data_IF_623671779761
#
_entry.id   IF_623671779761
#
_cell.length_a   1.000
_cell.length_b   1.000
_cell.length_c   1.000
_cell.angle_alpha   90.00
_cell.angle_beta   90.00
_cell.angle_gamma   90.00
#
_symmetry.space_group_name_H-M   'P 1'
#
loop_
_entity.id
_entity.type
_entity.pdbx_description
1 polymer ?
#
# COMPACT_ATOMS: atom_id res chain seq x y z
N UNK A 1 -17.78 13.67 -9.83
CA UNK A 1 -18.47 13.74 -8.73
C UNK A 1 -19.00 12.22 -8.18
N UNK A 2 -18.52 12.26 -7.19
CA UNK A 2 -19.09 11.10 -6.20
C UNK A 2 -17.75 9.77 -5.65
N UNK A 3 -16.36 9.76 -6.64
CA UNK A 3 -15.50 9.24 -5.52
C UNK A 3 -15.19 10.34 -4.34
N UNK A 4 -15.38 9.29 -3.39
CA UNK A 4 -14.84 9.53 -1.79
C UNK A 4 -13.57 8.80 -1.26
N UNK A 5 -12.31 9.49 -0.81
CA UNK A 5 -11.62 8.86 -0.28
C UNK A 5 -11.89 9.02 1.14
N UNK A 6 -12.03 7.48 2.08
CA UNK A 6 -12.48 7.22 3.56
C UNK A 6 -10.77 6.88 3.87
N UNK A 7 -10.58 7.48 4.62
CA UNK A 7 -9.67 6.26 5.77
C UNK A 7 -9.91 6.34 7.69
N UNK A 8 -9.29 5.22 8.16
CA UNK A 8 -10.16 4.68 9.42
C UNK A 8 -9.04 4.45 10.30
N UNK A 9 -8.56 5.06 11.70
CA UNK A 9 -7.89 4.33 12.01
C UNK A 9 -7.49 2.66 12.45
N UNK A 10 -6.29 2.35 12.39
CA UNK A 10 -6.47 0.74 12.07
C UNK A 10 -7.06 0.11 13.45
N UNK A 11 -7.18 0.72 14.40
CA UNK A 11 -7.24 0.42 15.44
C UNK A 11 -8.80 0.07 16.01
N UNK A 12 -9.78 1.46 15.42
CA UNK A 12 -10.90 0.97 15.37
C UNK A 12 -11.42 0.36 14.10
N UNK A 13 -11.30 -0.20 13.05
CA UNK A 13 -10.92 -0.91 12.34
C UNK A 13 -11.05 -2.15 13.00
N UNK A 14 -10.00 -2.69 13.59
CA UNK A 14 -9.77 -3.77 14.18
C UNK A 14 -10.87 -4.21 15.06
N UNK A 15 -11.25 -3.19 15.52
CA UNK A 15 -12.03 -3.10 17.27
C UNK A 15 -13.52 -3.62 16.44
N UNK A 16 -13.80 -3.36 15.41
CA UNK A 16 -15.61 -3.53 14.56
C UNK A 16 -15.06 -5.17 14.29
N UNK A 17 -14.03 -5.84 13.52
CA UNK A 17 -13.90 -7.18 13.42
C UNK A 17 -14.38 -7.89 14.40
N UNK A 18 -12.89 -7.79 15.27
CA UNK A 18 -13.16 -8.03 16.58
C UNK A 18 -14.50 -8.38 16.93
N UNK A 19 -15.21 -7.39 17.70
CA UNK A 19 -16.57 -7.88 18.01
C UNK A 19 -17.55 -8.04 16.84
N UNK A 20 -17.32 -8.22 16.00
CA UNK A 20 -18.12 -9.15 15.08
C UNK A 20 -17.98 -10.38 15.41
N UNK A 21 -16.45 -10.87 15.35
CA UNK A 21 -16.10 -12.29 15.90
C UNK A 21 -16.23 -12.51 16.75
N UNK A 22 -16.36 -12.25 17.75
CA UNK A 22 -17.05 -12.36 19.59
C UNK A 22 -18.70 -12.46 18.81
N UNK A 23 -19.14 -11.76 18.41
CA UNK A 23 -21.03 -12.18 18.38
C UNK A 23 -20.90 -13.64 17.70
N UNK A 24 -20.58 -14.06 16.15
CA UNK A 24 -20.45 -14.67 15.82
C UNK A 24 -19.44 -16.55 16.30
N UNK A 25 -19.41 -16.07 17.49
CA UNK A 25 -18.74 -17.01 18.59
C UNK A 25 -17.07 -17.66 18.10
N UNK A 26 -16.50 -16.91 17.43
CA UNK A 26 -15.43 -16.99 16.73
C UNK A 26 -14.30 -16.89 18.05
N UNK A 27 -13.47 -18.14 18.89
CA UNK A 27 -12.32 -17.55 19.32
C UNK A 27 -11.08 -16.92 19.12
N UNK A 28 -11.42 -16.45 19.64
CA UNK A 28 -9.93 -15.07 19.53
C UNK A 28 -8.58 -15.38 20.51
N UNK A 29 -7.42 -15.66 20.15
CA UNK A 29 -6.51 -15.87 21.17
C UNK A 29 -5.90 -14.88 21.13
N UNK A 30 -5.21 -13.99 22.19
CA UNK A 30 -4.56 -12.38 22.12
C UNK A 30 -3.46 -13.37 22.88
N UNK A 31 -2.20 -12.32 22.56
CA UNK A 31 -1.02 -12.69 23.48
C UNK A 31 -0.95 -14.22 23.27
N UNK A 32 -1.18 -14.61 22.15
CA UNK A 32 -0.51 -16.01 21.94
C UNK A 32 0.09 -16.21 20.28
N UNK A 33 1.72 -15.76 20.51
CA UNK A 33 2.82 -16.27 19.27
C UNK A 33 2.76 -17.88 18.95
N UNK A 34 2.75 -18.06 17.63
CA UNK A 34 2.78 -18.90 17.14
C UNK A 34 3.98 -19.37 16.15
N UNK A 35 5.36 -20.62 17.17
CA UNK A 35 6.17 -20.24 16.88
C UNK A 35 6.74 -21.75 15.78
N UNK A 36 5.69 -22.36 15.72
CA UNK A 36 6.06 -23.72 14.91
C UNK A 36 4.61 -24.16 13.81
N UNK A 37 3.83 -23.64 12.75
CA UNK A 37 3.10 -24.49 12.14
C UNK A 37 2.16 -25.54 12.78
N UNK A 38 3.58 -26.31 12.74
CA UNK A 38 3.05 -27.62 13.29
C UNK A 38 2.08 -28.14 14.43
N UNK A 39 2.21 -27.39 15.37
CA UNK A 39 1.47 -26.89 16.32
C UNK A 39 0.28 -26.85 16.23
N UNK A 40 -0.52 -26.20 15.06
CA UNK A 40 -1.85 -25.81 14.77
C UNK A 40 -2.52 -26.94 14.52
N UNK A 41 -1.81 -28.38 13.87
CA UNK A 41 -2.42 -29.72 13.58
C UNK A 41 -2.83 -30.28 14.37
N UNK A 42 -3.96 -31.17 14.09
CA UNK A 42 -4.90 -31.08 12.93
C UNK A 42 -5.62 -30.38 13.09
N UNK A 43 -6.24 -29.60 11.81
CA UNK A 43 -7.53 -28.56 11.97
C UNK A 43 -7.82 -28.70 10.20
N UNK A 44 -8.95 -28.95 10.04
CA UNK A 44 -9.85 -29.06 8.63
C UNK A 44 -9.55 -27.82 7.69
N UNK A 45 -8.86 -26.66 7.54
CA UNK A 45 -8.49 -26.03 6.90
C UNK A 45 -7.95 -24.74 7.89
N UNK A 46 -6.42 -24.45 7.64
CA UNK A 46 -5.42 -23.57 7.88
C UNK A 46 -5.09 -22.08 7.29
N UNK A 47 -5.58 -21.06 7.90
CA UNK A 47 -5.37 -20.05 6.92
C UNK A 47 -4.46 -19.23 7.47
N UNK A 48 -2.82 -19.20 6.54
CA UNK A 48 -2.03 -17.81 7.00
C UNK A 48 -2.39 -16.81 6.47
N UNK A 49 -2.60 -15.98 7.55
CA UNK A 49 -3.22 -14.37 7.34
C UNK A 49 -2.02 -13.52 8.14
N UNK A 50 -0.86 -13.90 8.24
CA UNK A 50 0.07 -13.84 9.25
C UNK A 50 1.34 -12.59 8.94
N UNK A 51 0.36 -12.04 7.75
CA UNK A 51 1.78 -10.86 7.18
C UNK A 51 3.18 -11.29 6.40
N UNK A 52 3.37 -10.11 5.83
CA UNK A 52 4.43 -9.77 5.22
C UNK A 52 5.95 -11.08 5.47
N UNK A 53 5.75 -10.98 6.77
CA UNK A 53 6.59 -11.87 7.57
C UNK A 53 6.28 -13.53 7.60
N UNK A 54 5.22 -14.19 6.98
CA UNK A 54 4.62 -15.04 7.28
C UNK A 54 5.42 -15.96 7.61
N UNK A 55 5.23 -16.18 8.87
CA UNK A 55 5.66 -17.95 9.36
C UNK A 55 4.91 -19.43 8.02
N UNK A 56 4.00 -19.22 7.93
CA UNK A 56 3.22 -20.00 7.29
C UNK A 56 3.34 -20.54 5.88
N UNK A 57 3.99 -19.10 5.54
CA UNK A 57 4.49 -18.82 3.60
C UNK A 57 6.11 -19.80 3.76
N UNK A 58 6.77 -19.44 4.74
CA UNK A 58 8.01 -20.13 4.95
C UNK A 58 7.87 -21.20 5.41
N UNK A 59 6.80 -21.78 5.91
CA UNK A 59 6.96 -23.63 6.54
C UNK A 59 6.84 -23.94 4.90
N UNK A 60 5.38 -24.01 4.08
CA UNK A 60 5.83 -24.47 3.06
C UNK A 60 6.33 -23.39 1.68
N UNK A 61 7.16 -22.83 1.52
CA UNK A 61 8.49 -22.31 0.48
C UNK A 61 8.03 -22.96 -0.60
N UNK A 62 8.70 -24.59 -0.68
CA UNK A 62 8.51 -24.95 -1.86
C UNK A 62 7.25 -25.44 -2.37
N UNK A 63 6.22 -25.25 -1.70
CA UNK A 63 4.48 -25.69 -2.77
C UNK A 63 4.85 -24.11 -3.22
N UNK A 64 4.70 -23.19 -1.72
CA UNK A 64 3.77 -21.89 -2.46
C UNK A 64 4.22 -20.91 -3.00
N UNK A 65 6.00 -21.64 -3.50
CA UNK A 65 7.29 -20.63 -4.25
C UNK A 65 6.85 -19.16 -4.33
N UNK A 66 7.57 -18.56 -2.75
CA UNK A 66 7.36 -17.32 -2.84
C UNK A 66 8.37 -16.53 -3.77
N UNK A 67 7.95 -15.36 -4.03
CA UNK A 67 9.03 -14.27 -4.85
C UNK A 67 9.22 -13.20 -3.77
N UNK A 68 10.28 -12.72 -3.27
CA UNK A 68 10.09 -10.85 -2.32
C UNK A 68 11.10 -10.20 -3.19
N UNK A 69 10.97 -9.13 -3.85
CA UNK A 69 11.65 -7.99 -4.18
C UNK A 69 11.14 -7.45 -3.21
N UNK A 70 12.27 -7.07 -2.42
CA UNK A 70 12.89 -5.28 -1.52
C UNK A 70 12.78 -4.88 -2.27
N UNK A 71 11.78 -3.36 -2.61
CA UNK A 71 11.57 -2.02 -2.85
C UNK A 71 13.45 -1.29 -2.56
N UNK A 72 14.09 -0.20 -3.10
CA UNK A 72 14.99 0.40 -2.89
C UNK A 72 14.42 1.44 -2.26
N UNK A 73 13.54 2.17 -2.25
CA UNK A 73 12.73 3.09 -1.63
C UNK A 73 12.73 2.90 0.22
N UNK A 74 13.31 3.81 0.79
CA UNK A 74 13.04 4.00 2.06
C UNK A 74 11.47 4.52 2.69
N UNK A 75 10.51 3.98 3.13
CA UNK A 75 9.55 4.19 3.94
C UNK A 75 9.26 4.29 5.32
N UNK A 76 8.64 5.73 5.80
CA UNK A 76 8.62 5.63 7.32
C UNK A 76 7.06 6.12 7.44
N UNK A 77 6.33 5.25 8.74
CA UNK A 77 4.56 5.98 9.09
C UNK A 77 4.86 6.86 9.86
N UNK A 78 4.62 8.45 9.83
CA UNK A 78 4.18 8.95 10.79
C UNK A 78 2.46 9.33 10.64
N UNK A 79 2.23 10.06 11.76
CA UNK A 79 1.51 11.10 11.75
C UNK A 79 1.44 12.88 12.31
N UNK A 80 0.49 13.15 12.14
CA UNK A 80 0.10 14.95 12.43
C UNK A 80 -1.41 15.07 12.53
N UNK A 81 -1.05 16.56 13.40
CA UNK A 81 -2.19 16.73 14.06
C UNK A 81 -2.61 17.96 12.39
N UNK A 82 -2.22 18.36 11.43
CA UNK A 82 -2.67 18.49 10.48
C UNK A 82 -3.41 17.84 9.44
N UNK A 83 -5.00 18.60 8.99
CA UNK A 83 -5.61 17.94 9.00
C UNK A 83 -6.00 17.94 7.27
N UNK A 84 -5.24 16.73 6.20
CA UNK A 84 -5.16 17.04 5.16
C UNK A 84 -6.95 15.88 4.62
N UNK A 85 -7.31 16.93 4.00
CA UNK A 85 -8.77 16.57 3.74
C UNK A 85 -9.20 15.78 2.18
N UNK A 86 -7.63 15.44 1.79
CA UNK A 86 -7.90 14.06 0.93
C UNK A 86 -6.80 13.62 0.91
N UNK A 87 -6.50 13.03 0.27
CA UNK A 87 -5.40 11.88 -0.50
C UNK A 87 -4.10 12.96 -1.17
N UNK A 88 -3.22 13.24 -0.24
CA UNK A 88 -2.38 14.19 -0.76
C UNK A 88 -1.25 13.78 -0.80
N UNK A 89 -0.48 14.17 -2.35
CA UNK A 89 1.40 13.71 -2.27
C UNK A 89 1.99 15.56 -2.66
N UNK A 90 3.07 15.20 -1.89
CA UNK A 90 4.10 16.42 -1.69
C UNK A 90 5.30 15.84 -1.83
N UNK A 91 5.64 16.51 -2.73
CA UNK A 91 7.11 16.13 -3.03
C UNK A 91 8.24 17.99 -2.79
N UNK A 92 9.00 17.25 -2.12
CA UNK A 92 9.97 18.10 -1.72
C UNK A 92 11.26 18.00 -1.69
N UNK A 93 11.96 19.00 -2.60
CA UNK A 93 13.81 19.19 -2.55
C UNK A 93 14.08 19.78 -1.04
N UNK A 94 15.34 18.96 -0.69
CA UNK A 94 15.59 19.13 0.08
C UNK A 94 17.44 19.00 0.25
N UNK A 95 18.21 19.64 1.17
CA UNK A 95 19.84 19.14 0.79
C UNK A 95 19.99 17.98 0.31
N UNK A 96 19.37 16.89 1.35
CA UNK A 96 19.88 15.42 0.81
C UNK A 96 19.62 14.86 -0.23
N UNK A 97 17.98 15.04 -1.16
CA UNK A 97 17.52 15.40 -2.26
C UNK A 97 16.08 15.47 -1.99
N UNK A 98 15.44 14.56 -2.79
CA UNK A 98 13.64 14.34 -2.66
C UNK A 98 13.04 13.53 -2.27
N UNK A 99 12.30 14.25 -1.23
CA UNK A 99 11.37 13.41 -0.29
C UNK A 99 9.97 13.65 -0.55
N UNK A 100 8.87 12.42 -0.17
CA UNK A 100 7.66 12.08 -0.86
C UNK A 100 6.75 12.13 0.33
N UNK A 101 5.89 13.24 0.36
CA UNK A 101 4.89 12.89 1.76
C UNK A 101 3.52 12.08 0.69
N UNK A 102 3.16 11.40 1.59
CA UNK A 102 1.58 10.79 1.20
C UNK A 102 0.66 10.90 2.52
N UNK A 103 0.03 12.32 2.33
CA UNK A 103 -0.92 12.32 3.59
C UNK A 103 -2.36 12.39 3.01
N UNK A 104 -3.23 11.90 4.23
CA UNK A 104 -4.70 11.84 4.39
C UNK A 104 -5.22 11.70 5.69
N UNK A 105 -5.97 12.65 6.03
CA UNK A 105 -6.94 12.25 7.52
C UNK A 105 -7.50 11.17 7.70
N UNK A 106 -7.23 10.33 8.47
CA UNK A 106 -7.69 9.25 9.28
C UNK A 106 -8.75 9.17 10.52
N UNK A 107 -9.28 10.46 11.26
CA UNK A 107 -10.11 10.40 12.43
C UNK A 107 -10.10 11.92 12.22
N UNK A 108 -10.54 12.70 12.85
CA UNK A 108 -11.14 14.39 12.84
C UNK A 108 -10.13 15.07 13.73
N UNK A 109 -9.09 14.48 14.06
CA UNK A 109 -7.87 15.29 14.81
C UNK A 109 -6.09 15.15 14.03
N UNK A 110 -6.47 13.87 13.45
CA UNK A 110 -5.03 13.22 12.88
C UNK A 110 -4.99 12.87 11.52
N UNK A 111 -3.88 13.00 10.93
CA UNK A 111 -3.55 12.37 10.00
C UNK A 111 -2.42 11.52 9.67
N UNK A 112 -2.55 10.64 8.51
CA UNK A 112 -1.14 9.71 8.02
C UNK A 112 -0.37 10.60 7.42
N UNK A 113 0.98 10.53 7.83
CA UNK A 113 1.41 11.10 7.06
C UNK A 113 3.12 10.22 6.72
N UNK A 114 2.82 9.49 5.53
CA UNK A 114 4.07 8.60 5.21
C UNK A 114 4.91 9.25 4.04
N UNK A 115 6.21 9.29 4.97
CA UNK A 115 7.55 9.81 4.11
C UNK A 115 8.07 8.91 3.18
N UNK A 116 8.39 8.72 1.98
CA UNK A 116 9.00 8.34 1.07
C UNK A 116 10.13 8.96 0.65
N UNK A 117 11.37 8.35 0.60
CA UNK A 117 12.58 9.01 -0.54
C UNK A 117 13.51 7.79 -0.93
N UNK A 118 14.64 8.03 -1.95
CA UNK A 118 15.27 7.12 -2.28
C UNK A 118 16.22 6.91 -1.18
N UNK A 119 16.73 5.33 -1.60
CA UNK A 119 18.37 4.71 -0.12
C UNK A 119 19.03 6.12 -0.02
N UNK A 120 19.58 6.33 -1.63
CA UNK A 120 21.14 7.64 -1.03
C UNK A 120 20.65 8.52 -0.24
N UNK A 121 19.45 9.59 -0.62
CA UNK A 121 18.59 10.22 0.13
C UNK A 121 18.83 10.21 1.75
N UNK A 122 17.88 8.55 1.78
CA UNK A 122 17.79 8.19 3.29
C UNK A 122 19.57 8.22 3.73
N UNK A 123 20.56 7.66 3.16
CA UNK A 123 22.04 7.45 3.48
C UNK A 123 22.38 8.89 3.80
N UNK A 124 21.93 9.85 2.67
CA UNK A 124 22.44 11.21 2.69
C UNK A 124 22.46 12.07 3.78
N UNK A 125 21.21 11.93 4.08
CA UNK A 125 20.36 12.21 5.31
C UNK A 125 20.61 11.72 6.69
N UNK A 126 21.17 10.51 6.79
CA UNK A 126 22.19 10.52 8.05
C UNK A 126 21.13 9.95 8.91
N UNK A 127 19.87 9.34 8.40
CA UNK A 127 18.96 8.83 9.12
C UNK A 127 18.87 7.73 9.55
N UNK A 128 19.83 6.43 9.23
CA UNK A 128 20.29 5.43 9.74
C UNK A 128 20.92 5.69 11.56
N UNK A 129 21.62 6.60 11.85
CA UNK A 129 21.88 7.33 13.48
C UNK A 129 21.35 8.16 13.74
N UNK A 130 19.81 8.39 13.09
CA UNK A 130 18.98 9.36 14.15
C UNK A 130 17.97 8.75 14.84
N UNK A 131 17.84 9.51 15.63
CA UNK A 131 16.66 8.90 16.91
C UNK A 131 15.42 9.25 16.06
N UNK A 132 14.02 9.00 16.71
CA UNK A 132 13.04 8.50 16.53
C UNK A 132 12.64 10.58 15.90
N UNK A 133 12.91 10.78 17.40
CA UNK A 133 12.52 12.38 17.49
C UNK A 133 13.69 13.39 16.12
N UNK A 134 14.74 13.07 16.50
CA UNK A 134 15.31 13.49 15.45
C UNK A 134 14.81 13.18 13.70
N UNK A 135 14.44 12.27 13.75
CA UNK A 135 14.11 12.02 12.00
C UNK A 135 12.64 12.97 12.23
N UNK A 136 11.74 12.70 13.37
CA UNK A 136 10.45 14.05 13.22
C UNK A 136 10.84 15.33 13.16
N UNK A 137 12.14 15.40 13.92
CA UNK A 137 12.19 17.36 13.34
C UNK A 137 13.04 17.27 11.99
N UNK A 138 13.85 16.49 11.89
CA UNK A 138 14.42 16.62 10.29
C UNK A 138 13.16 16.69 8.85
N UNK A 139 12.45 15.72 9.22
CA UNK A 139 11.26 15.79 7.78
C UNK A 139 10.64 16.78 8.26
N UNK A 140 9.94 17.07 9.16
CA UNK A 140 9.30 18.57 9.99
C UNK A 140 9.58 19.65 9.28
N UNK A 141 10.91 20.01 9.53
CA UNK A 141 11.72 21.46 8.30
C UNK A 141 11.11 20.63 7.01
N UNK A 142 11.80 19.38 6.32
CA UNK A 142 11.34 19.60 5.22
C UNK A 142 10.37 20.01 4.46
N UNK A 143 9.08 18.92 5.36
CA UNK A 143 7.58 19.86 5.27
C UNK A 143 6.88 20.45 5.96
N UNK A 144 7.99 21.56 6.32
CA UNK A 144 7.56 22.70 7.14
C UNK A 144 5.88 23.36 6.62
N UNK A 145 5.99 23.86 5.51
CA UNK A 145 5.01 24.58 4.32
C UNK A 145 3.93 24.07 4.02
N UNK A 146 4.20 22.34 4.60
CA UNK A 146 2.61 21.72 4.44
C UNK A 146 1.65 20.93 5.80
N UNK A 147 2.78 21.60 6.20
CA UNK A 147 2.36 21.78 8.11
C UNK A 147 2.09 22.26 8.78
N UNK A 148 1.83 23.33 8.21
CA UNK A 148 1.00 24.52 8.99
C UNK A 148 1.56 24.72 10.56
N UNK A 149 3.07 25.08 10.88
CA UNK A 149 3.64 24.87 12.10
C UNK A 149 2.79 23.35 12.81
N UNK A 150 2.13 22.44 12.76
CA UNK A 150 2.00 20.90 13.46
C UNK A 150 3.17 20.13 13.05
N UNK A 151 3.11 19.63 14.23
CA UNK A 151 4.71 18.42 14.51
C UNK A 151 4.38 17.14 13.88
N UNK A 152 5.35 16.36 13.36
CA UNK A 152 5.36 15.39 12.85
C UNK A 152 4.88 13.87 14.06
N UNK A 153 4.30 12.77 14.08
CA UNK A 153 3.86 12.27 15.37
C UNK A 153 4.17 11.18 15.06
N UNK A 154 4.81 10.30 15.92
CA UNK A 154 5.67 9.53 16.10
C UNK A 154 5.14 8.16 17.28
N UNK A 155 5.27 6.88 17.39
CA UNK A 155 4.57 5.64 18.07
C UNK A 155 5.61 4.56 19.26
N UNK A 156 6.87 5.22 19.31
CA UNK A 156 7.96 4.92 20.04
C UNK A 156 8.53 3.67 19.09
N UNK A 157 7.37 3.45 17.65
CA UNK A 157 8.15 1.73 16.96
C UNK A 157 8.08 2.12 15.12
N UNK A 158 8.28 3.32 14.99
CA UNK A 158 9.00 3.83 13.85
C UNK A 158 9.83 3.87 13.35
N UNK A 159 10.25 3.30 12.24
CA UNK A 159 11.37 2.83 11.85
C UNK A 159 11.54 3.19 10.10
N UNK A 160 12.20 3.34 9.87
CA UNK A 160 12.89 2.91 8.09
C UNK A 160 12.87 1.60 7.60
N UNK A 161 11.32 1.47 6.33
CA UNK A 161 11.49 0.10 5.87
C UNK A 161 11.35 0.42 4.79
N UNK A 162 12.18 -1.00 3.78
CA UNK A 162 11.86 -1.02 2.19
C UNK A 162 10.36 -1.87 2.14
N UNK A 163 9.51 -1.77 1.08
CA UNK A 163 8.83 -2.38 0.54
C UNK A 163 8.86 -3.61 0.32
N UNK A 164 8.45 -4.84 0.80
CA UNK A 164 8.30 -5.81 0.07
C UNK A 164 7.31 -6.23 -0.59
N UNK A 165 7.83 -6.34 -1.92
CA UNK A 165 6.71 -6.65 -2.86
C UNK A 165 6.52 -8.70 -3.34
N UNK A 166 5.62 -8.78 -2.49
CA UNK A 166 5.48 -10.39 -2.64
C UNK A 166 4.65 -10.61 -3.51
N UNK A 167 5.10 -11.99 -4.15
CA UNK A 167 3.72 -12.78 -4.50
C UNK A 167 4.34 -14.26 -4.53
N UNK A 168 3.09 -15.14 -4.56
CA UNK A 168 3.18 -16.30 -4.68
C UNK A 168 2.85 -17.30 -5.91
N UNK A 169 3.72 -18.41 -6.34
CA UNK A 169 3.36 -19.02 -7.23
C UNK A 169 1.94 -19.73 -6.93
N UNK A 170 1.75 -20.60 -6.27
CA UNK A 170 0.84 -21.10 -5.51
C UNK A 170 0.19 -20.96 -4.48
N UNK A 171 -1.28 -20.65 -4.00
CA UNK A 171 -1.94 -19.79 -2.74
C UNK A 171 -2.13 -20.61 -1.73
N UNK A 172 -2.24 -22.22 -2.14
CA UNK A 172 -2.69 -23.40 -1.23
C UNK A 172 -1.97 -24.79 -1.31
N UNK A 173 -1.63 -25.23 -0.16
CA UNK A 173 -1.00 -26.25 0.58
C UNK A 173 -2.22 -27.48 0.81
N UNK A 174 -2.66 -28.80 0.08
CA UNK A 174 -3.16 -29.61 1.29
C UNK A 174 -4.51 -28.35 1.97
N UNK A 175 -4.16 -28.64 2.77
CA UNK A 175 -5.95 -27.74 3.83
C UNK A 175 -4.96 -26.42 4.16
N UNK A 176 -3.83 -25.91 3.79
CA UNK A 176 -3.41 -24.37 3.81
C UNK A 176 -4.01 -23.92 3.13
N UNK A 177 -4.15 -22.20 3.40
CA UNK A 177 -4.04 -21.35 2.11
C UNK A 177 -3.35 -20.29 2.57
N UNK A 178 -2.84 -19.17 2.08
CA UNK A 178 -2.75 -17.79 2.74
C UNK A 178 -3.66 -17.01 1.81
N UNK A 179 -3.24 -15.69 2.87
CA UNK A 179 -4.01 -14.43 2.35
C UNK A 179 -3.87 -13.15 2.67
N UNK A 180 -3.68 -12.29 2.58
CA UNK A 180 -3.69 -11.04 2.53
C UNK A 180 -2.31 -10.56 2.10
N UNK A 181 -1.43 -10.22 3.40
CA UNK A 181 0.08 -9.83 2.86
C UNK A 181 0.99 -10.84 3.34
N UNK A 182 0.80 -11.70 3.90
CA UNK A 182 1.44 -13.32 3.74
C UNK A 182 1.17 -13.71 2.41
N UNK A 183 -0.01 -13.20 1.63
CA UNK A 183 0.21 -14.24 0.27
C UNK A 183 0.12 -13.33 -0.62
N UNK A 184 0.32 -11.40 -0.97
CA UNK A 184 0.67 -10.67 -1.96
C UNK A 184 0.52 -9.72 -1.43
N UNK A 185 1.43 -8.73 -1.33
CA UNK A 185 1.73 -7.47 -1.15
C UNK A 185 1.46 -5.87 -2.33
N UNK A 186 0.86 -5.18 -2.12
CA UNK A 186 0.24 -4.05 -2.85
C UNK A 186 1.29 -2.67 -2.25
N UNK A 187 1.52 -1.96 -3.48
CA UNK A 187 2.69 -0.80 -2.77
C UNK A 187 1.22 -0.26 -2.00
N UNK A 188 1.92 0.75 -0.99
CA UNK A 188 0.85 1.67 -0.41
C UNK A 188 0.17 2.63 -1.39
N UNK A 189 0.91 3.27 -2.29
CA UNK A 189 0.97 4.18 -3.57
C UNK A 189 -0.73 4.16 -3.58
N UNK A 190 -1.50 2.65 -3.92
CA UNK A 190 -2.52 2.68 -4.61
C UNK A 190 -3.31 2.41 -3.05
N UNK A 191 -3.69 2.45 -1.98
CA UNK A 191 -4.10 2.16 -0.98
C UNK A 191 -5.28 1.36 -1.12
N UNK A 192 -5.17 -0.06 -1.42
CA UNK A 192 -5.38 -0.80 -1.98
C UNK A 192 -5.36 -2.37 -1.15
N UNK A 193 -3.96 -2.41 -0.41
CA UNK A 193 -3.62 -3.71 0.44
C UNK A 193 -4.49 -4.34 1.04
N UNK A 194 -5.16 -3.49 2.38
CA UNK A 194 -6.52 -3.72 3.20
C UNK A 194 -8.02 -4.67 2.37
N UNK A 195 -8.17 -3.62 1.47
CA UNK A 195 -9.40 -3.86 0.35
C UNK A 195 -8.78 -5.14 -0.33
N UNK A 196 -7.85 -5.19 -0.60
CA UNK A 196 -7.56 -7.02 -1.40
C UNK A 196 -7.65 -7.51 -0.09
N UNK A 197 -7.16 -7.49 1.27
CA UNK A 197 -7.36 -8.65 2.22
C UNK A 197 -8.64 -8.94 2.51
N UNK A 198 -9.67 -7.90 2.36
CA UNK A 198 -10.61 -8.13 2.87
C UNK A 198 -11.43 -8.94 2.06
N UNK A 199 -11.47 -8.98 0.78
CA UNK A 199 -11.82 -8.84 -0.86
C UNK A 199 -11.42 -11.09 -0.90
N UNK A 200 -9.82 -10.98 -0.27
CA UNK A 200 -9.99 -12.14 -0.49
C UNK A 200 -10.25 -13.19 0.55
N UNK A 201 -10.61 -12.71 1.62
CA UNK A 201 -11.21 -13.77 2.67
C UNK A 201 -12.58 -14.24 2.43
N UNK A 202 -13.43 -12.89 1.68
CA UNK A 202 -14.80 -12.50 1.39
C UNK A 202 -14.58 -14.47 0.12
N UNK A 203 -13.88 -13.51 -0.98
CA UNK A 203 -13.71 -15.02 -2.69
C UNK A 203 -13.26 -16.05 -1.69
N UNK A 204 -12.44 -16.57 -0.55
CA UNK A 204 -12.01 -17.78 0.20
C UNK A 204 -13.91 -17.94 0.81
N UNK A 205 -14.39 -17.31 1.27
CA UNK A 205 -15.54 -17.71 2.10
C UNK A 205 -16.59 -18.30 1.38
N UNK A 206 -16.59 -17.69 0.29
CA UNK A 206 -17.87 -18.03 -0.70
C UNK A 206 -17.27 -19.10 -1.27
N UNK A 207 -16.35 -19.76 -1.68
CA UNK A 207 -15.66 -21.26 -2.57
C UNK A 207 -16.63 -22.02 -1.37
N UNK A 208 -16.69 -22.01 -0.29
CA UNK A 208 -16.87 -22.94 0.31
C UNK A 208 -19.17 -23.20 0.63
N UNK A 209 -19.33 -22.20 0.31
CA UNK A 209 -20.71 -22.02 0.45
C UNK A 209 -21.71 -22.95 -0.98
N UNK A 210 -20.79 -23.47 -1.52
CA UNK A 210 -21.04 -24.38 -2.72
C UNK A 210 -20.90 -25.88 -2.41
N UNK A 211 -20.69 -26.30 -1.40
CA UNK A 211 -20.52 -27.68 -0.73
C UNK A 211 -19.05 -28.34 -1.21
N UNK A 212 -18.25 -27.98 -1.35
CA UNK A 212 -17.33 -28.33 -2.37
C UNK A 212 -15.90 -28.72 -1.22
N UNK A 213 -15.05 -29.92 -1.33
CA UNK A 213 -14.32 -30.40 -0.48
C UNK A 213 -13.59 -28.94 -0.02
N UNK A 214 -12.71 -29.00 0.84
CA UNK A 214 -11.70 -28.09 1.06
C UNK A 214 -10.61 -27.85 -0.13
N UNK A 215 -9.96 -28.78 -0.71
CA UNK A 215 -9.24 -29.25 -2.23
C UNK A 215 -9.53 -27.98 -3.44
N UNK A 216 -10.92 -28.53 -3.29
CA UNK A 216 -11.73 -27.86 -4.68
C UNK A 216 -12.05 -26.45 -4.20
N UNK A 217 -12.34 -25.71 -3.08
CA UNK A 217 -12.71 -24.90 -2.85
C UNK A 217 -11.37 -23.84 -2.73
N UNK A 218 -10.05 -24.85 -2.20
CA UNK A 218 -9.07 -23.49 -2.60
C UNK A 218 -8.88 -23.08 -3.93
N UNK A 219 -8.52 -24.78 -4.87
CA UNK A 219 -8.38 -24.43 -6.15
C UNK A 219 -9.12 -23.21 -6.84
N UNK A 220 -10.56 -23.89 -6.53
CA UNK A 220 -11.40 -22.15 -7.16
C UNK A 220 -10.95 -21.09 -6.76
N UNK A 221 -10.73 -20.80 -5.63
CA UNK A 221 -10.35 -19.56 -4.81
C UNK A 221 -9.38 -18.76 -5.76
N UNK A 222 -8.25 -19.42 -5.36
CA UNK A 222 -6.77 -19.07 -6.16
C UNK A 222 -7.70 -19.26 -7.74
N UNK A 223 -7.89 -19.62 -8.41
CA UNK A 223 -8.29 -19.39 -10.01
C UNK A 223 -9.52 -17.90 -10.12
N UNK A 224 -10.23 -17.60 -9.43
CA UNK A 224 -11.02 -16.55 -9.39
C UNK A 224 -9.94 -15.53 -8.81
N UNK A 225 -8.97 -15.70 -7.93
CA UNK A 225 -8.98 -14.42 -7.17
C UNK A 225 -7.00 -13.51 -7.93
N UNK A 226 -6.56 -15.32 -8.22
CA UNK A 226 -5.35 -14.41 -8.30
C UNK A 226 -5.12 -13.93 -9.65
N UNK A 227 -5.86 -14.07 -10.75
CA UNK A 227 -5.97 -13.08 -12.08
C UNK A 227 -6.12 -11.47 -11.73
N UNK A 228 -7.23 -11.15 -10.64
CA UNK A 228 -7.22 -9.95 -9.85
C UNK A 228 -6.13 -9.34 -9.20
N UNK A 229 -5.54 -10.48 -8.17
CA UNK A 229 -4.51 -9.92 -7.91
C UNK A 229 -3.50 -9.24 -8.48
N UNK A 230 -3.20 -10.31 -9.55
CA UNK A 230 -2.02 -10.31 -10.31
C UNK A 230 -2.15 -8.58 -11.09
N UNK A 231 -2.95 -8.16 -11.67
CA UNK A 231 -3.86 -6.82 -12.32
C UNK A 231 -3.58 -5.97 -11.04
N UNK A 232 -3.88 -5.65 -10.00
CA UNK A 232 -3.69 -4.99 -9.08
C UNK A 232 -1.96 -4.85 -8.59
N UNK A 233 -1.28 -5.73 -8.56
CA UNK A 233 0.24 -5.85 -8.19
C UNK A 233 0.67 -5.28 -9.71
N UNK A 234 0.22 -5.74 -10.92
CA UNK A 234 1.14 -4.84 -12.37
C UNK A 234 0.49 -3.18 -11.89
N UNK A 235 -0.80 -2.78 -11.83
CA UNK A 235 -1.09 -1.36 -11.66
C UNK A 235 -0.35 -0.42 -10.10
N UNK A 236 0.10 -1.49 -9.28
CA UNK A 236 0.71 -1.16 -8.33
C UNK A 236 2.35 -0.61 -7.91
N UNK A 237 2.63 -1.61 -9.36
CA UNK A 237 3.92 -1.67 -9.22
C UNK A 237 4.14 -0.64 -10.58
N UNK A 238 3.75 -0.22 -11.43
CA UNK A 238 4.01 0.88 -12.08
C UNK A 238 3.26 1.91 -11.36
N UNK A 239 2.81 2.21 -10.55
CA UNK A 239 2.89 3.03 -9.35
C UNK A 239 4.07 3.40 -8.73
N UNK A 240 4.01 2.69 -8.30
CA UNK A 240 6.02 2.58 -7.58
C UNK A 240 6.76 3.06 -8.49
N UNK A 241 7.08 2.41 -9.38
CA UNK A 241 8.32 3.12 -10.26
C UNK A 241 7.92 4.33 -10.87
N UNK A 242 7.20 5.22 -10.45
CA UNK A 242 6.95 6.37 -10.76
C UNK A 242 7.55 7.04 -9.41
N UNK A 243 7.28 6.67 -8.46
CA UNK A 243 7.87 7.35 -7.10
C UNK A 243 9.29 7.06 -6.99
N UNK A 244 9.78 5.61 -7.30
CA UNK A 244 11.50 5.58 -7.28
C UNK A 244 12.03 6.20 -8.43
N UNK A 245 11.39 6.73 -9.49
CA UNK A 245 11.79 7.69 -10.48
C UNK A 245 11.53 9.42 -10.41
N UNK A 246 10.41 9.29 -9.28
CA UNK A 246 10.17 10.68 -9.05
C UNK A 246 11.37 11.81 -9.35
N UNK A 247 12.40 12.39 -8.77
CA UNK A 247 13.64 12.60 -9.31
C UNK A 247 13.66 13.27 -10.15
N UNK A 248 13.56 11.99 -11.24
CA UNK A 248 13.86 12.73 -12.97
C UNK A 248 12.75 13.22 -13.45
N UNK A 249 11.38 13.21 -12.94
CA UNK A 249 9.95 13.66 -13.20
C UNK A 249 9.89 14.72 -12.49
N UNK A 250 10.33 15.07 -11.45
CA UNK A 250 10.17 16.71 -10.71
C UNK A 250 10.87 17.95 -12.21
N UNK A 251 11.83 17.30 -13.01
CA UNK A 251 12.22 17.84 -13.84
C UNK A 251 11.01 18.62 -14.81
N UNK A 252 10.44 18.00 -15.14
CA UNK A 252 8.99 17.94 -15.64
C UNK A 252 8.02 19.48 -15.14
N UNK A 253 7.76 20.14 -16.23
CA UNK A 253 6.58 21.09 -16.05
C UNK A 253 5.44 20.83 -15.03
N UNK A 254 4.44 21.85 -14.46
CA UNK A 254 3.64 20.80 -13.40
C UNK A 254 2.14 20.29 -14.12
N UNK A 255 2.21 20.94 -14.97
CA UNK A 255 0.95 20.25 -16.11
C UNK A 255 1.16 18.60 -16.15
N UNK A 256 2.47 18.34 -16.95
CA UNK A 256 2.79 16.69 -17.85
C UNK A 256 3.16 16.66 -15.96
N UNK A 257 3.83 17.09 -15.72
CA UNK A 257 4.03 16.09 -14.01
C UNK A 257 2.99 15.33 -12.92
N UNK A 258 1.90 16.25 -13.69
CA UNK A 258 0.52 16.32 -12.40
C UNK A 258 -0.11 15.21 -13.63
N UNK A 259 0.00 15.59 -15.03
CA UNK A 259 -0.68 14.44 -15.71
C UNK A 259 -0.15 12.77 -15.27
N UNK A 260 0.85 12.37 -15.48
CA UNK A 260 1.91 11.82 -15.01
C UNK A 260 1.47 11.15 -13.92
N UNK A 261 0.92 12.06 -12.79
CA UNK A 261 1.05 10.99 -11.30
C UNK A 261 -0.63 10.93 -11.34
N UNK A 262 -1.56 11.71 -12.35
CA UNK A 262 -2.81 11.13 -12.31
C UNK A 262 -2.94 9.57 -13.16
N UNK A 263 -2.59 9.40 -13.88
CA UNK A 263 -1.92 8.18 -14.94
C UNK A 263 -1.14 7.07 -14.40
N UNK A 264 -0.30 7.04 -13.47
CA UNK A 264 0.51 6.49 -13.01
C UNK A 264 0.55 4.73 -13.49
N UNK A 265 -0.97 4.81 -12.47
CA UNK A 265 -0.96 3.00 -12.29
C UNK A 265 -1.96 2.30 -13.67
N UNK A 266 -1.54 3.12 -14.92
CA UNK A 266 -2.72 2.66 -15.85
C UNK A 266 -3.99 2.72 -15.74
N UNK A 267 -4.83 2.88 -14.78
CA UNK A 267 -6.38 2.89 -14.40
C UNK A 267 -7.02 3.22 -14.93
N UNK A 268 -6.28 4.73 -14.91
CA UNK A 268 -6.59 6.03 -15.52
C UNK A 268 -6.04 6.36 -16.66
N UNK A 269 -6.19 6.65 -17.80
CA UNK A 269 -6.00 6.94 -19.00
C UNK A 269 -6.58 8.57 -19.36
N UNK A 270 -5.92 8.69 -20.29
CA UNK A 270 -6.36 10.84 -20.66
C UNK A 270 -8.04 10.85 -20.43
N UNK A 271 -9.01 9.31 -21.27
CA UNK A 271 -10.37 10.05 -21.93
C UNK A 271 -10.66 9.69 -20.33
N UNK A 272 -10.88 8.47 -19.59
CA UNK A 272 -10.94 8.67 -18.38
C UNK A 272 -11.12 9.95 -17.37
N UNK A 273 -9.65 10.31 -17.70
CA UNK A 273 -9.44 11.62 -16.46
C UNK A 273 -10.09 12.75 -17.24
N UNK A 274 -10.18 13.11 -18.69
CA UNK A 274 -11.05 14.12 -19.14
C UNK A 274 -12.22 13.60 -18.31
N UNK A 275 -12.83 12.72 -18.33
CA UNK A 275 -14.48 12.49 -17.67
C UNK A 275 -14.76 13.08 -16.18
N UNK A 276 -13.41 12.74 -15.17
CA UNK A 276 -13.08 12.59 -14.19
C UNK A 276 -12.91 14.28 -13.95
N UNK A 277 -12.34 14.81 -14.42
CA UNK A 277 -11.59 16.35 -14.56
C UNK A 277 -11.34 17.42 -15.68
N UNK A 278 -12.43 17.57 -16.07
CA UNK A 278 -12.36 18.27 -17.78
C UNK A 278 -11.58 19.66 -17.84
N UNK A 279 -11.39 20.18 -16.32
CA UNK A 279 -10.50 21.10 -16.36
C UNK A 279 -9.30 21.16 -16.48
N UNK A 280 -8.57 20.46 -15.59
CA UNK A 280 -7.37 19.70 -15.68
C UNK A 280 -7.27 19.61 -17.01
N UNK A 281 -7.91 18.45 -17.65
CA UNK A 281 -7.21 17.92 -19.18
C UNK A 281 -7.09 19.32 -19.90
N UNK A 282 -7.94 20.20 -20.15
CA UNK A 282 -8.11 21.42 -20.82
C UNK A 282 -6.97 22.36 -20.53
N UNK A 283 -6.52 22.59 -19.59
CA UNK A 283 -5.33 22.79 -18.93
C UNK A 283 -4.34 22.45 -19.54
N UNK A 284 -3.90 21.01 -19.24
CA UNK A 284 -2.82 20.20 -19.98
C UNK A 284 -3.08 20.30 -21.49
N UNK A 285 -4.36 20.25 -22.52
CA UNK A 285 -4.22 20.60 -23.48
C UNK A 285 -3.09 21.66 -24.31
N UNK A 286 -4.09 22.91 -23.06
CA UNK A 286 -3.85 24.15 -23.63
C UNK A 286 -1.93 24.03 -23.51
N UNK A 287 -1.51 23.79 -22.42
CA UNK A 287 -0.05 23.53 -22.39
C UNK A 287 0.88 23.20 -23.18
N UNK A 288 0.36 21.34 -23.64
CA UNK A 288 0.57 21.13 -24.97
C UNK A 288 0.88 21.73 -26.14
N UNK A 289 0.02 22.15 -26.75
CA UNK A 289 -0.34 23.06 -27.89
C UNK A 289 0.98 24.16 -27.41
N UNK A 290 1.05 24.81 -26.82
CA UNK A 290 1.92 26.04 -26.45
C UNK A 290 3.43 25.61 -26.43
N UNK A 291 3.72 24.08 -26.26
CA UNK A 291 4.99 23.57 -26.19
C UNK A 291 5.46 22.72 -26.82
N UNK A 292 4.56 22.64 -28.06
CA UNK A 292 4.66 22.23 -29.26
C UNK A 292 4.50 20.39 -29.45
N UNK A 293 4.43 19.74 -28.00
CA UNK A 293 4.81 18.62 -27.71
C UNK A 293 3.27 17.70 -28.45
N UNK A 294 3.41 16.91 -29.44
CA UNK A 294 2.51 16.37 -29.94
C UNK A 294 2.03 14.97 -29.04
N UNK A 295 0.91 14.63 -30.05
CA UNK A 295 0.19 13.48 -29.30
C UNK A 295 1.38 12.46 -28.80
N UNK A 296 2.16 12.26 -27.56
CA UNK A 296 2.03 10.91 -27.47
C UNK A 296 0.78 10.14 -26.81
N UNK A 297 0.54 8.76 -27.92
CA UNK A 297 -0.34 7.67 -27.36
C UNK A 297 0.36 7.41 -26.07
N UNK A 298 -0.11 7.00 -24.98
CA UNK A 298 0.66 6.00 -24.23
C UNK A 298 0.26 4.78 -24.51
N UNK A 299 2.00 4.21 -24.47
CA UNK A 299 2.13 2.73 -25.31
C UNK A 299 1.56 1.91 -23.52
#
# INVERSE_FOLDING_TARGET
RGNRFSGIARLAFLNILQTRCRELGVKLRFHTNVADVAALEPCDLLVGADGANSLVRRAYAETFQPTIDWRKNKYIWLGTHHLFHGLTLTFREHEAGLFIAHSYKFNDTTSTFIVECGEAVWADAGFAEMSEADTCAYLAEVFKRDLDGHALLANNFVRWLNFPLIKNREWHHRNVVLLGDALHTAHFSIGSGTKLALEDAIGLARCFTEGRDVGAALAEFQRLRKPVIDAYQDAAFASLLMFENAAEDMRLDPLPFAFKMMTRSKKIDYDKLRRRDPQFIAAYDAWREKSGVGRQEPE
#
